data_IF_620468750938
#
_entry.id   IF_620468750938
#
_cell.length_a   1.000
_cell.length_b   1.000
_cell.length_c   1.000
_cell.angle_alpha   90.00
_cell.angle_beta   90.00
_cell.angle_gamma   90.00
#
_symmetry.space_group_name_H-M   'P 1'
#
loop_
_entity.id
_entity.type
_entity.pdbx_description
1 polymer ?
#
# COMPACT_ATOMS: atom_id res chain seq x y z
N UNK A 1 16.99 23.69 -50.07
CA UNK A 1 18.28 25.33 -49.60
C UNK A 1 17.10 26.14 -50.37
N UNK A 2 16.89 27.71 -49.46
CA UNK A 2 16.35 28.52 -49.60
C UNK A 2 15.05 28.27 -49.01
N UNK A 3 14.00 29.41 -48.51
CA UNK A 3 12.47 29.71 -48.30
C UNK A 3 12.39 29.29 -46.88
N UNK A 4 11.51 29.68 -46.07
CA UNK A 4 10.81 30.87 -45.69
C UNK A 4 10.60 30.85 -43.95
N UNK A 5 11.37 32.42 -43.39
CA UNK A 5 10.44 32.60 -42.42
C UNK A 5 9.41 32.97 -41.89
N UNK A 6 8.20 32.62 -41.47
CA UNK A 6 6.64 32.87 -41.87
C UNK A 6 6.76 33.66 -39.63
N UNK A 7 6.80 34.94 -39.96
CA UNK A 7 6.38 35.04 -38.92
C UNK A 7 4.72 35.10 -38.49
N UNK A 8 4.75 34.23 -37.35
CA UNK A 8 2.96 34.24 -36.74
C UNK A 8 2.49 35.15 -35.10
N UNK A 9 2.13 36.68 -35.77
CA UNK A 9 1.76 36.90 -34.16
C UNK A 9 0.84 35.99 -33.95
N UNK A 10 0.18 35.77 -32.77
CA UNK A 10 -0.94 35.62 -32.08
C UNK A 10 -1.11 36.40 -30.72
N UNK A 11 -1.95 36.97 -31.12
CA UNK A 11 -2.71 37.92 -29.79
C UNK A 11 -2.83 37.67 -28.91
N UNK A 12 -2.91 38.10 -27.97
CA UNK A 12 -3.03 38.35 -26.25
C UNK A 12 -4.32 39.23 -26.36
N UNK A 13 -5.47 38.22 -26.01
CA UNK A 13 -7.10 38.57 -26.04
C UNK A 13 -7.09 38.68 -23.73
N UNK A 14 -7.19 39.82 -23.46
CA UNK A 14 -7.77 39.81 -22.18
C UNK A 14 -9.24 40.28 -22.34
N UNK A 15 -9.95 39.45 -21.32
CA UNK A 15 -11.32 39.40 -21.46
C UNK A 15 -11.82 39.78 -19.91
N UNK A 16 -11.61 40.33 -19.60
CA UNK A 16 -12.49 40.94 -17.80
C UNK A 16 -14.25 41.24 -17.72
N UNK A 17 -14.48 40.82 -16.55
CA UNK A 17 -16.11 41.09 -15.98
C UNK A 17 -16.96 40.55 -16.15
N UNK A 18 -17.74 40.18 -14.73
CA UNK A 18 -18.54 40.07 -14.77
C UNK A 18 -19.49 39.15 -13.26
N UNK A 19 -19.00 39.85 -12.48
CA UNK A 19 -19.97 40.19 -10.75
C UNK A 19 -20.83 40.07 -11.40
N UNK A 20 -22.64 39.42 -10.40
CA UNK A 20 -24.06 39.38 -10.07
C UNK A 20 -24.45 38.41 -9.30
N UNK A 21 -25.16 38.45 -8.31
CA UNK A 21 -25.81 37.42 -7.88
C UNK A 21 -26.51 37.09 -6.48
N UNK A 22 -26.46 37.73 -5.42
CA UNK A 22 -27.07 37.22 -4.29
C UNK A 22 -28.40 37.19 -4.15
N UNK A 23 -28.78 35.73 -2.92
CA UNK A 23 -30.02 35.68 -2.94
C UNK A 23 -29.85 34.34 -1.34
N UNK A 24 -30.64 33.71 -0.82
CA UNK A 24 -31.16 34.27 0.52
C UNK A 24 -31.89 33.32 1.53
N UNK A 25 -31.95 33.93 2.47
CA UNK A 25 -32.03 33.06 3.49
C UNK A 25 -33.40 31.99 3.81
N UNK A 26 -33.32 31.00 4.87
CA UNK A 26 -34.63 31.07 5.43
C UNK A 26 -35.07 29.14 6.01
N UNK A 27 -33.92 29.39 6.86
CA UNK A 27 -35.40 29.26 8.32
C UNK A 27 -35.95 27.23 8.76
N UNK A 28 -35.82 26.46 9.71
CA UNK A 28 -36.26 27.19 10.72
C UNK A 28 -37.33 25.87 10.89
N UNK A 29 -37.00 24.70 11.87
CA UNK A 29 -37.84 23.80 12.44
C UNK A 29 -37.59 22.70 13.28
N UNK A 30 -37.68 23.38 14.52
CA UNK A 30 -37.63 22.57 15.95
C UNK A 30 -38.63 22.01 16.26
N UNK A 31 -39.49 20.45 16.60
CA UNK A 31 -39.72 19.26 17.37
C UNK A 31 -39.71 18.22 17.91
N UNK A 32 -39.30 17.97 18.67
CA UNK A 32 -39.97 17.56 19.79
C UNK A 32 -40.69 16.22 19.87
N UNK A 33 -40.44 15.39 20.78
CA UNK A 33 -41.49 14.03 21.49
C UNK A 33 -41.41 12.75 20.70
N UNK A 34 -41.54 11.63 21.50
CA UNK A 34 -41.57 11.12 22.66
C UNK A 34 -41.62 10.14 22.75
N UNK A 35 -41.57 9.22 24.12
CA UNK A 35 -42.08 8.14 24.66
C UNK A 35 -41.33 6.52 24.42
N UNK A 36 -41.02 6.22 25.06
CA UNK A 36 -41.52 4.69 25.79
C UNK A 36 -41.80 3.53 25.26
N UNK A 37 -41.06 2.73 25.60
CA UNK A 37 -41.25 1.31 25.62
C UNK A 37 -40.65 0.40 26.41
N UNK A 38 -41.06 -0.05 27.60
CA UNK A 38 -40.20 -1.05 28.76
C UNK A 38 -40.69 -2.43 28.14
N UNK A 39 -40.03 -3.43 28.52
CA UNK A 39 -40.31 -4.59 28.70
C UNK A 39 -38.49 -5.40 29.08
N UNK A 40 -38.45 -5.76 29.85
CA UNK A 40 -38.40 -6.91 31.27
C UNK A 40 -38.37 -8.23 30.69
N UNK A 41 -37.04 -8.89 31.69
CA UNK A 41 -36.84 -10.45 30.92
C UNK A 41 -35.01 -10.46 31.62
N UNK A 42 -35.01 -10.94 32.56
CA UNK A 42 -34.35 -11.94 33.28
C UNK A 42 -34.32 -13.01 33.12
N UNK A 43 -33.59 -14.39 33.31
CA UNK A 43 -32.66 -14.57 34.45
C UNK A 43 -31.63 -15.58 34.02
N UNK A 44 -30.44 -15.73 34.77
CA UNK A 44 -29.73 -16.90 35.15
C UNK A 44 -29.03 -18.11 34.37
N UNK A 45 -27.94 -18.13 35.34
CA UNK A 45 -27.66 -19.32 35.24
C UNK A 45 -25.68 -19.00 35.71
N UNK A 46 -25.17 -18.93 36.77
CA UNK A 46 -24.52 -20.07 37.65
C UNK A 46 -23.44 -20.40 37.35
N UNK A 47 -22.35 -20.09 38.06
CA UNK A 47 -21.03 -20.74 38.13
C UNK A 47 -20.51 -21.95 38.91
N UNK A 48 -19.82 -22.49 38.78
CA UNK A 48 -19.91 -23.69 38.80
C UNK A 48 -17.96 -24.29 38.92
N UNK A 49 -17.34 -24.08 40.22
CA UNK A 49 -16.20 -24.81 40.41
C UNK A 49 -15.37 -25.49 40.17
N UNK A 50 -14.03 -26.11 39.91
CA UNK A 50 -13.02 -26.39 40.52
C UNK A 50 -12.57 -27.92 40.09
N UNK A 51 -11.42 -27.86 39.79
CA UNK A 51 -11.44 -29.21 40.23
C UNK A 51 -10.51 -30.53 39.55
N UNK A 52 -9.42 -30.80 38.95
CA UNK A 52 -8.89 -31.83 37.96
C UNK A 52 -6.84 -31.74 38.24
N UNK A 53 -6.41 -32.32 38.99
CA UNK A 53 -4.79 -33.08 39.41
C UNK A 53 -4.53 -34.17 38.45
N UNK A 54 -3.18 -34.34 38.56
CA UNK A 54 -2.50 -35.10 38.08
C UNK A 54 -1.81 -34.52 37.05
N UNK A 55 -0.46 -34.43 37.25
CA UNK A 55 0.80 -36.16 37.30
C UNK A 55 0.62 -36.78 35.89
N UNK A 56 1.96 -36.73 35.19
CA UNK A 56 3.37 -37.17 35.06
C UNK A 56 4.54 -37.02 34.42
N UNK A 57 5.54 -37.03 34.61
CA UNK A 57 7.07 -37.25 34.11
C UNK A 57 6.80 -37.72 32.26
N UNK A 58 8.00 -36.93 31.68
CA UNK A 58 8.10 -37.57 30.49
C UNK A 58 9.34 -37.35 30.17
N UNK A 59 10.53 -37.96 29.89
CA UNK A 59 11.61 -38.35 30.00
C UNK A 59 12.39 -37.06 29.06
N UNK A 60 14.12 -36.43 29.09
CA UNK A 60 14.65 -35.86 28.56
C UNK A 60 15.35 -36.71 27.85
N UNK A 61 15.46 -36.16 26.58
CA UNK A 61 15.84 -37.04 24.71
C UNK A 61 17.33 -36.33 24.66
N UNK A 62 18.50 -35.97 24.94
CA UNK A 62 19.59 -34.97 24.43
C UNK A 62 20.13 -35.55 22.80
N UNK A 63 19.77 -35.06 22.04
CA UNK A 63 20.54 -35.47 21.10
C UNK A 63 21.27 -34.37 20.18
N UNK A 64 22.43 -34.61 20.45
CA UNK A 64 23.26 -33.12 19.58
C UNK A 64 24.13 -33.61 18.65
N UNK A 65 23.71 -32.83 17.42
CA UNK A 65 24.10 -33.15 16.22
C UNK A 65 23.96 -32.04 15.56
N UNK A 66 25.19 -31.20 15.26
CA UNK A 66 25.43 -29.88 13.48
C UNK A 66 27.05 -30.25 13.61
N UNK A 67 27.50 -30.74 13.09
CA UNK A 67 27.95 -30.43 11.53
C UNK A 67 28.45 -28.95 11.26
N UNK A 68 29.08 -28.79 11.07
CA UNK A 68 30.46 -27.89 10.54
C UNK A 68 30.67 -27.70 9.03
N UNK A 69 30.70 -26.79 8.68
CA UNK A 69 30.98 -26.13 6.96
C UNK A 69 31.02 -24.54 7.01
N UNK A 70 32.34 -24.37 6.78
CA UNK A 70 33.08 -23.34 6.29
C UNK A 70 32.33 -22.29 5.40
N UNK A 71 32.73 -20.63 5.72
CA UNK A 71 32.20 -19.83 4.96
C UNK A 71 33.13 -19.24 4.18
N UNK A 72 33.33 -19.36 2.94
CA UNK A 72 34.16 -17.98 2.45
C UNK A 72 33.51 -17.59 0.91
N UNK A 73 33.22 -16.47 0.63
CA UNK A 73 33.69 -15.75 0.16
C UNK A 73 33.86 -15.62 -1.38
N UNK A 74 33.38 -14.78 -2.26
CA UNK A 74 32.80 -14.14 -3.51
C UNK A 74 32.30 -13.31 -3.57
N UNK A 75 33.09 -12.20 -4.25
CA UNK A 75 32.37 -10.84 -4.29
C UNK A 75 32.51 -11.09 -6.37
N UNK A 76 31.42 -10.95 -6.65
CA UNK A 76 30.69 -10.99 -7.94
C UNK A 76 30.03 -9.97 -8.99
N UNK A 77 29.86 -9.37 -9.15
CA UNK A 77 29.31 -8.12 -9.91
C UNK A 77 28.48 -9.15 -11.42
N UNK A 78 27.22 -9.16 -10.87
CA UNK A 78 26.07 -9.91 -11.44
C UNK A 78 24.91 -9.05 -11.68
N UNK A 79 24.10 -8.51 -12.83
CA UNK A 79 23.37 -7.85 -13.33
C UNK A 79 21.89 -8.84 -12.87
N UNK A 80 20.68 -8.28 -12.52
CA UNK A 80 19.46 -8.93 -11.62
C UNK A 80 18.76 -9.27 -12.47
N UNK A 81 18.13 -10.78 -11.48
CA UNK A 81 17.38 -11.41 -11.80
C UNK A 81 17.48 -12.70 -11.01
N UNK A 82 16.48 -13.25 -10.11
CA UNK A 82 16.20 -14.23 -9.15
C UNK A 82 16.97 -14.27 -7.97
N UNK A 83 16.32 -13.82 -6.95
CA UNK A 83 16.18 -14.24 -5.84
C UNK A 83 17.39 -14.75 -4.62
N UNK A 84 17.90 -13.63 -3.97
CA UNK A 84 18.89 -13.98 -3.20
C UNK A 84 20.17 -12.96 -2.30
N UNK A 85 20.08 -11.71 -2.92
CA UNK A 85 20.68 -10.65 -2.67
C UNK A 85 19.31 -9.92 -1.92
N UNK A 86 19.68 -9.56 -0.69
CA UNK A 86 19.40 -8.66 0.74
C UNK A 86 18.93 -7.59 -0.31
N UNK A 87 17.73 -6.54 0.15
CA UNK A 87 17.22 -5.32 -0.29
C UNK A 87 18.12 -4.38 -0.28
N UNK A 88 18.41 -3.86 -1.80
CA UNK A 88 18.74 -2.91 -2.03
C UNK A 88 19.50 -1.77 -1.09
N UNK A 89 20.38 -1.07 -0.99
CA UNK A 89 20.46 0.00 0.16
C UNK A 89 19.18 1.73 -0.94
N UNK A 90 19.12 2.11 0.18
CA UNK A 90 18.33 3.41 0.12
C UNK A 90 17.67 3.74 1.70
N UNK A 91 16.80 4.90 1.10
CA UNK A 91 16.12 5.65 2.79
C UNK A 91 15.28 4.53 3.50
N UNK A 92 15.77 4.09 4.77
CA UNK A 92 15.18 3.41 5.94
C UNK A 92 15.82 1.87 6.15
N UNK A 93 15.80 0.90 6.68
CA UNK A 93 16.73 -0.27 6.27
C UNK A 93 14.80 -1.12 6.32
N UNK A 94 15.26 -1.94 5.63
CA UNK A 94 14.32 -3.11 4.94
C UNK A 94 14.62 -4.02 5.66
N UNK A 95 13.81 -4.92 6.04
CA UNK A 95 13.64 -6.07 6.71
C UNK A 95 12.34 -7.34 6.41
N UNK A 96 12.58 -8.49 5.92
CA UNK A 96 11.55 -9.58 6.29
C UNK A 96 11.34 -10.23 5.09
N UNK A 97 10.08 -10.35 4.48
CA UNK A 97 10.20 -10.85 3.20
C UNK A 97 10.33 -10.23 2.09
N UNK A 98 11.58 -10.42 1.08
CA UNK A 98 12.42 -9.04 0.25
C UNK A 98 13.07 -10.10 -0.99
N UNK A 99 13.04 -10.07 -2.00
CA UNK A 99 13.39 -10.63 -3.38
C UNK A 99 12.49 -12.17 -3.62
N UNK A 100 11.32 -11.94 -2.89
CA UNK A 100 10.59 -13.24 -3.34
C UNK A 100 9.51 -13.35 -4.36
N UNK A 101 9.75 -11.90 -5.28
CA UNK A 101 8.47 -11.48 -6.12
C UNK A 101 9.16 -12.26 -7.48
N UNK A 102 8.87 -12.67 -8.09
CA UNK A 102 9.31 -13.17 -9.80
C UNK A 102 8.72 -13.43 -10.79
N UNK A 103 8.81 -13.40 -11.98
CA UNK A 103 7.90 -13.64 -13.07
C UNK A 103 6.52 -14.94 -12.77
N UNK A 104 7.08 -15.68 -12.37
CA UNK A 104 5.85 -16.96 -11.90
C UNK A 104 5.08 -16.20 -11.10
N UNK A 105 5.04 -15.58 -9.80
CA UNK A 105 3.99 -14.79 -8.92
C UNK A 105 3.46 -13.85 -9.98
N UNK A 106 3.91 -12.99 -11.13
CA UNK A 106 3.44 -12.09 -11.84
C UNK A 106 2.42 -12.70 -12.88
N UNK A 107 2.83 -14.00 -13.61
CA UNK A 107 1.85 -14.67 -13.98
C UNK A 107 0.90 -15.66 -13.65
N UNK A 108 0.89 -15.57 -11.98
CA UNK A 108 -0.15 -16.13 -11.41
C UNK A 108 -1.21 -15.75 -11.47
N UNK A 109 -2.29 -16.82 -11.40
CA UNK A 109 -3.62 -15.97 -11.02
C UNK A 109 -4.10 -15.77 -9.90
N UNK A 110 -3.42 -16.64 -8.83
CA UNK A 110 -3.42 -16.57 -7.61
C UNK A 110 -3.86 -15.62 -6.92
N UNK A 111 -3.76 -14.98 -5.98
CA UNK A 111 -3.71 -14.26 -4.91
C UNK A 111 -2.43 -14.43 -3.84
N UNK A 112 -2.02 -13.14 -3.52
CA UNK A 112 -0.71 -13.57 -2.57
C UNK A 112 -0.88 -12.61 -1.36
N UNK A 113 -0.18 -12.60 -0.33
CA UNK A 113 -0.05 -12.27 0.79
C UNK A 113 1.47 -12.26 1.10
N UNK A 114 2.01 -10.90 1.13
CA UNK A 114 3.87 -10.78 1.55
C UNK A 114 4.16 -9.76 2.60
N UNK A 115 4.91 -10.01 3.71
CA UNK A 115 4.83 -8.96 4.60
C UNK A 115 6.05 -8.12 4.54
N UNK A 116 6.36 -7.03 5.27
CA UNK A 116 8.27 -6.57 5.50
C UNK A 116 8.17 -5.41 6.74
N UNK A 117 8.96 -5.01 6.61
CA UNK A 117 9.20 -3.35 7.50
C UNK A 117 10.35 -2.90 7.09
N UNK A 118 9.63 -1.33 6.98
CA UNK A 118 10.79 -0.21 6.47
C UNK A 118 10.87 0.67 8.10
N UNK A 119 12.45 0.25 8.25
CA UNK A 119 12.67 1.44 9.68
C UNK A 119 13.53 2.29 9.06
N UNK A 120 12.85 3.49 9.63
CA UNK A 120 13.76 4.72 9.57
C UNK A 120 14.29 5.13 10.32
N UNK A 121 14.13 4.33 11.74
CA UNK A 121 15.14 5.20 12.72
C UNK A 121 16.76 5.17 12.72
N UNK A 122 16.88 4.39 11.80
CA UNK A 122 18.51 3.98 11.69
C UNK A 122 19.60 5.30 10.60
N UNK A 123 18.92 6.69 10.13
CA UNK A 123 18.99 7.04 8.59
C UNK A 123 19.24 8.70 9.32
N UNK A 124 19.42 9.37 8.47
CA UNK A 124 19.59 10.97 8.73
C UNK A 124 18.13 11.47 8.43
N UNK A 125 17.93 12.79 8.54
CA UNK A 125 16.70 13.22 8.21
C UNK A 125 16.47 12.39 6.61
N UNK A 126 15.45 12.95 6.38
CA UNK A 126 14.93 12.15 5.05
C UNK A 126 15.37 13.23 3.92
N UNK A 127 16.41 12.33 3.13
CA UNK A 127 16.94 12.85 1.77
C UNK A 127 16.72 12.26 0.34
N UNK A 128 15.79 13.07 -0.24
CA UNK A 128 15.33 12.87 -1.69
C UNK A 128 16.28 11.67 -2.31
N UNK A 129 17.90 12.23 -1.89
CA UNK A 129 19.11 11.60 -2.93
C UNK A 129 19.20 10.03 -2.22
N UNK A 130 18.71 9.71 -1.20
CA UNK A 130 18.49 8.38 -0.74
C UNK A 130 17.47 7.42 -1.26
N UNK A 131 16.77 8.08 -2.17
CA UNK A 131 16.03 7.24 -3.19
C UNK A 131 16.05 6.44 -4.60
N UNK A 132 15.47 5.66 -5.02
CA UNK A 132 16.27 5.20 -5.70
C UNK A 132 15.93 6.51 -7.50
N UNK A 133 16.43 6.10 -8.72
CA UNK A 133 15.92 6.86 -9.75
C UNK A 133 14.65 7.43 -9.77
N UNK A 134 13.63 6.14 -9.70
CA UNK A 134 12.44 6.42 -10.10
C UNK A 134 11.68 7.15 -8.57
N UNK A 135 12.18 6.69 -6.95
CA UNK A 135 11.80 7.46 -6.24
C UNK A 135 11.93 9.00 -6.40
N UNK A 136 13.09 9.43 -7.15
CA UNK A 136 13.53 10.32 -7.08
C UNK A 136 12.47 11.57 -8.32
N UNK A 137 12.40 10.69 -9.05
CA UNK A 137 11.63 10.84 -10.49
C UNK A 137 10.29 11.11 -9.67
N UNK A 138 9.63 10.18 -9.07
CA UNK A 138 8.26 10.24 -8.48
C UNK A 138 8.15 11.41 -7.17
N UNK A 139 9.16 12.00 -7.05
CA UNK A 139 9.10 12.97 -5.90
C UNK A 139 9.11 14.16 -6.87
N UNK A 140 9.92 14.63 -7.79
CA UNK A 140 10.36 15.64 -8.51
C UNK A 140 8.91 16.03 -9.06
N UNK A 141 8.43 14.94 -9.65
CA UNK A 141 6.53 15.16 -10.33
C UNK A 141 5.54 15.39 -9.44
N UNK A 142 6.06 15.08 -8.35
CA UNK A 142 4.59 14.90 -7.42
C UNK A 142 3.48 14.09 -7.34
N UNK A 143 2.01 14.49 -6.75
CA UNK A 143 1.62 13.62 -7.42
C UNK A 143 0.31 14.25 -7.47
N UNK A 144 -0.81 13.93 -8.22
CA UNK A 144 -2.43 14.88 -8.43
C UNK A 144 -2.92 15.35 -7.24
N UNK A 145 -2.31 16.12 -6.10
CA UNK A 145 -2.47 16.32 -5.29
C UNK A 145 -2.88 15.72 -3.89
N UNK A 146 -2.22 15.77 -2.94
CA UNK A 146 -2.65 14.68 -1.71
C UNK A 146 -1.97 14.66 -1.15
N UNK A 147 -1.91 13.79 0.40
CA UNK A 147 -1.36 13.62 1.13
C UNK A 147 -0.34 12.26 0.94
N UNK A 148 -0.91 11.75 0.01
CA UNK A 148 -0.22 10.24 -0.16
C UNK A 148 0.87 10.28 -0.95
N UNK A 149 1.85 11.12 -1.39
CA UNK A 149 2.84 11.36 -2.30
C UNK A 149 4.18 10.22 -2.09
N UNK A 150 4.21 10.43 -0.48
CA UNK A 150 5.20 9.79 0.14
C UNK A 150 4.96 7.90 0.50
N UNK A 151 3.59 8.00 0.70
CA UNK A 151 3.25 6.50 0.63
C UNK A 151 3.12 5.92 -0.79
N UNK A 152 3.05 6.79 -1.94
CA UNK A 152 2.93 6.03 -3.07
C UNK A 152 4.81 5.72 -3.20
N UNK A 153 5.99 6.92 -2.74
CA UNK A 153 7.25 6.57 -3.16
C UNK A 153 7.73 5.41 -2.27
N UNK A 154 7.61 5.19 -1.16
CA UNK A 154 7.87 4.14 -0.35
C UNK A 154 7.28 2.75 -0.69
N UNK A 155 6.04 2.63 -1.34
CA UNK A 155 5.62 1.23 -2.04
C UNK A 155 6.58 0.94 -3.05
N UNK A 156 6.59 2.30 -4.38
CA UNK A 156 7.50 1.66 -4.93
C UNK A 156 9.07 1.33 -4.05
N UNK A 157 9.28 2.39 -3.20
CA UNK A 157 11.03 2.07 -2.86
C UNK A 157 11.35 0.54 -2.30
N UNK A 158 10.08 0.02 -1.59
CA UNK A 158 10.13 -1.27 -1.43
C UNK A 158 10.21 -2.28 -2.99
N UNK A 159 9.31 -2.12 -3.61
CA UNK A 159 9.26 -3.15 -4.32
C UNK A 159 10.55 -2.72 -5.29
N UNK A 160 10.78 -1.97 -5.68
CA UNK A 160 12.57 -1.49 -6.31
C UNK A 160 13.92 -1.97 -5.62
N UNK A 161 13.73 -1.93 -4.41
CA UNK A 161 14.70 -2.47 -3.28
C UNK A 161 14.44 -3.78 -3.30
N UNK A 162 13.87 -4.24 -3.19
CA UNK A 162 13.56 -5.85 -3.16
C UNK A 162 13.46 -6.65 -4.42
N UNK A 163 12.63 -6.52 -5.05
CA UNK A 163 12.08 -6.97 -6.51
C UNK A 163 12.69 -6.41 -7.59
N UNK A 164 13.45 -5.05 -7.76
CA UNK A 164 14.47 -4.62 -8.91
C UNK A 164 13.63 -4.21 -9.58
N UNK A 165 12.16 -3.84 -8.98
CA UNK A 165 10.82 -2.91 -9.92
C UNK A 165 11.12 -1.70 -10.28
N UNK A 166 11.08 -1.41 -11.74
CA UNK A 166 11.20 -0.49 -12.51
C UNK A 166 10.11 0.68 -12.50
N UNK A 167 10.01 1.97 -12.08
CA UNK A 167 8.99 2.66 -11.99
C UNK A 167 9.01 2.93 -13.84
N UNK A 168 7.57 2.92 -14.27
CA UNK A 168 7.10 3.50 -15.52
C UNK A 168 6.30 4.80 -15.52
N UNK A 169 5.06 4.62 -14.69
CA UNK A 169 4.61 5.74 -14.75
C UNK A 169 3.66 5.60 -13.86
N UNK A 170 2.91 7.38 -13.43
CA UNK A 170 2.38 7.73 -12.18
C UNK A 170 0.77 7.74 -12.79
N UNK A 171 -0.67 8.09 -11.33
CA UNK A 171 -1.66 7.50 -12.04
C UNK A 171 -1.97 8.73 -12.84
N UNK A 172 -1.20 9.90 -12.92
CA UNK A 172 -1.70 10.84 -14.13
C UNK A 172 -1.22 10.85 -15.27
N UNK A 173 -0.51 9.53 -15.75
CA UNK A 173 0.44 9.32 -16.73
C UNK A 173 0.22 8.41 -17.36
N UNK A 174 -0.97 7.23 -16.49
CA UNK A 174 -1.58 5.87 -16.83
C UNK A 174 -2.67 6.03 -18.21
N UNK A 175 -2.55 5.83 -18.84
CA UNK A 175 -3.67 6.31 -19.91
C UNK A 175 -5.12 5.04 -19.52
N UNK A 176 -6.28 5.54 -19.60
CA UNK A 176 -7.28 4.62 -19.50
C UNK A 176 -8.73 5.20 -20.42
N UNK A 177 -9.41 4.09 -21.03
CA UNK A 177 -10.02 4.25 -21.76
C UNK A 177 -11.56 4.39 -21.41
N UNK A 178 -12.01 4.46 -19.99
CA UNK A 178 -12.69 4.61 -19.10
C UNK A 178 -13.03 5.57 -18.21
N UNK A 179 -13.70 6.57 -17.83
CA UNK A 179 -14.12 6.92 -16.51
C UNK A 179 -14.19 6.32 -15.56
N UNK A 180 -13.30 6.31 -14.41
CA UNK A 180 -13.59 5.53 -13.07
C UNK A 180 -12.68 5.61 -11.96
N UNK A 181 -12.49 3.90 -11.67
CA UNK A 181 -11.49 3.87 -10.69
C UNK A 181 -9.94 3.69 -11.76
N UNK A 182 -8.56 4.34 -10.79
CA UNK A 182 -7.62 4.45 -11.69
C UNK A 182 -6.77 3.55 -10.71
N UNK A 183 -5.23 3.49 -10.95
CA UNK A 183 -4.03 2.68 -10.16
C UNK A 183 -3.35 3.80 -10.09
N UNK A 184 -2.21 3.95 -8.54
CA UNK A 184 -1.52 4.69 -8.24
C UNK A 184 -0.28 4.63 -9.31
N UNK A 185 0.43 3.83 -9.68
CA UNK A 185 1.75 3.62 -10.10
C UNK A 185 1.16 2.62 -11.09
N UNK A 186 2.34 2.58 -12.25
CA UNK A 186 2.69 1.15 -12.93
C UNK A 186 4.16 1.19 -12.85
N UNK A 187 4.41 -0.19 -12.80
CA UNK A 187 5.79 -0.62 -12.79
C UNK A 187 6.16 -1.67 -13.64
N UNK A 188 7.47 -2.16 -13.91
CA UNK A 188 8.41 -3.25 -14.62
C UNK A 188 8.32 -3.87 -13.33
N UNK A 189 8.16 -5.35 -13.64
CA UNK A 189 9.04 -6.39 -12.67
C UNK A 189 9.34 -7.72 -13.69
N UNK A 190 10.30 -7.89 -13.61
CA UNK A 190 10.90 -9.25 -14.41
C UNK A 190 9.78 -8.98 -16.07
N UNK A 191 10.31 -7.67 -16.48
CA UNK A 191 9.89 -7.26 -17.72
C UNK A 191 8.11 -7.40 -17.94
N UNK A 192 7.80 -7.62 -16.74
CA UNK A 192 6.18 -7.25 -17.42
C UNK A 192 5.48 -6.66 -16.62
N UNK A 193 4.73 -5.27 -17.29
CA UNK A 193 3.67 -4.38 -16.56
C UNK A 193 2.67 -4.85 -15.74
N UNK A 194 2.90 -4.35 -14.36
CA UNK A 194 2.31 -4.70 -12.83
C UNK A 194 1.78 -3.50 -12.90
N UNK A 195 -0.10 -2.99 -12.53
CA UNK A 195 -0.23 -1.94 -11.61
C UNK A 195 -0.50 -1.88 -9.90
N UNK A 196 -0.16 -0.84 -9.51
CA UNK A 196 0.33 -0.86 -7.93
C UNK A 196 -0.49 0.21 -7.66
N UNK A 197 -1.18 0.17 -6.49
CA UNK A 197 -2.43 0.21 -6.08
C UNK A 197 -1.96 0.53 -4.62
N UNK A 198 -1.96 1.78 -3.78
CA UNK A 198 -1.16 2.44 -2.25
C UNK A 198 -2.70 2.71 -1.80
N UNK A 199 -2.37 2.31 -0.25
CA UNK A 199 -3.28 2.37 0.74
C UNK A 199 -2.60 2.27 2.09
N UNK A 200 -3.02 3.63 3.01
CA UNK A 200 -2.13 3.28 4.73
C UNK A 200 -3.27 2.45 5.91
N UNK A 201 -2.45 2.04 6.07
CA UNK A 201 -3.17 1.36 7.48
C UNK A 201 -2.88 1.80 8.43
N UNK A 202 -3.60 2.81 8.82
CA UNK A 202 -3.51 4.13 9.89
C UNK A 202 -4.39 4.37 10.44
N UNK A 203 -4.11 4.65 11.54
CA UNK A 203 -5.47 5.52 12.61
C UNK A 203 -5.75 7.05 12.86
N UNK A 204 -6.40 7.26 12.71
CA UNK A 204 -6.90 9.09 12.95
C UNK A 204 -7.93 9.45 14.34
N UNK A 205 -7.81 10.01 15.02
CA UNK A 205 -6.52 10.72 15.31
C UNK A 205 -5.35 9.49 15.92
N UNK A 206 -4.04 9.70 15.46
CA UNK A 206 -2.95 9.05 16.31
C UNK A 206 -3.19 8.32 16.99
N UNK A 207 -2.69 7.33 16.95
CA UNK A 207 -3.10 6.34 18.50
C UNK A 207 -4.23 5.74 18.94
N UNK A 208 -5.12 5.99 18.14
CA UNK A 208 -6.90 5.82 18.11
C UNK A 208 -6.87 3.64 17.75
N UNK A 209 -7.61 3.23 18.22
CA UNK A 209 -7.28 1.80 17.78
C UNK A 209 -7.83 1.40 16.04
N UNK A 210 -7.01 0.45 15.67
CA UNK A 210 -7.30 0.22 14.29
C UNK A 210 -8.37 -1.47 14.16
N UNK A 211 -9.26 -1.31 14.54
CA UNK A 211 -10.11 -2.30 14.64
C UNK A 211 -10.18 -3.66 12.90
N UNK A 212 -10.30 -4.72 13.32
CA UNK A 212 -10.11 -5.48 11.74
C UNK A 212 -11.23 -5.34 11.47
N UNK A 213 -12.65 -4.44 11.66
CA UNK A 213 -13.94 -4.40 10.75
C UNK A 213 -13.63 -3.08 9.88
N UNK A 214 -12.30 -2.06 10.36
CA UNK A 214 -11.82 -1.20 9.88
C UNK A 214 -11.20 -1.40 8.59
N UNK A 215 -10.04 -2.43 9.19
CA UNK A 215 -8.60 -3.07 8.11
C UNK A 215 -9.85 -3.74 7.01
N UNK A 216 -10.79 -4.53 7.26
CA UNK A 216 -11.94 -5.25 6.53
C UNK A 216 -12.08 -4.44 5.38
N UNK A 217 -12.91 -3.12 5.62
CA UNK A 217 -13.81 -1.57 4.73
C UNK A 217 -12.43 -1.28 3.88
N UNK A 218 -11.57 -0.76 4.81
CA UNK A 218 -10.45 -1.02 3.66
C UNK A 218 -9.75 -1.76 2.63
N UNK A 219 -9.31 -2.84 3.20
CA UNK A 219 -9.28 -3.74 1.91
C UNK A 219 -9.93 -4.30 1.00
N UNK A 220 -11.20 -4.31 1.13
CA UNK A 220 -12.33 -4.94 0.73
C UNK A 220 -12.09 -3.67 -0.49
N UNK A 221 -12.72 -2.47 -0.38
CA UNK A 221 -13.09 -1.43 -1.00
C UNK A 221 -12.19 -1.21 -2.18
N UNK A 222 -10.38 -1.24 -1.60
CA UNK A 222 -9.37 -1.26 -2.44
C UNK A 222 -9.26 -2.15 -3.18
N UNK A 223 -9.34 -3.68 -3.05
CA UNK A 223 -9.37 -4.20 -3.82
C UNK A 223 -10.69 -4.22 -5.26
N UNK A 224 -11.70 -4.20 -4.67
CA UNK A 224 -12.93 -3.98 -5.48
C UNK A 224 -12.49 -2.68 -6.47
N UNK A 225 -11.62 -1.50 -6.05
CA UNK A 225 -11.22 -0.41 -6.68
C UNK A 225 -10.46 -0.70 -8.03
N UNK A 226 -9.11 -1.61 -7.35
CA UNK A 226 -8.54 -2.68 -8.09
C UNK A 226 -9.19 -3.06 -8.96
N UNK A 227 -10.06 -3.84 -9.57
CA UNK A 227 -10.53 -4.51 -10.33
C UNK A 227 -11.43 -4.05 -11.32
N UNK A 228 -11.83 -2.63 -10.77
CA UNK A 228 -12.32 -1.86 -11.44
C UNK A 228 -11.11 -0.97 -12.68
N UNK A 229 -10.08 -0.84 -12.03
CA UNK A 229 -8.98 0.22 -12.49
C UNK A 229 -8.19 -1.08 -13.44
N UNK A 230 -7.94 -1.98 -13.16
CA UNK A 230 -7.61 -3.12 -14.07
C UNK A 230 -9.23 -3.39 -15.84
N UNK A 231 -9.85 -2.88 -15.64
CA UNK A 231 -10.87 -2.74 -16.56
C UNK A 231 -10.78 -1.71 -17.49
N UNK A 232 -10.49 -0.55 -16.49
CA UNK A 232 -10.57 0.90 -17.15
C UNK A 232 -8.86 1.42 -18.25
N UNK A 233 -8.10 0.42 -17.77
CA UNK A 233 -6.95 1.15 -18.31
C UNK A 233 -6.86 0.73 -19.80
N UNK A 234 -6.23 1.69 -20.92
CA UNK A 234 -6.17 1.58 -21.77
C UNK A 234 -5.00 0.31 -22.65
N UNK A 235 -4.89 -0.55 -23.86
CA UNK A 235 -4.09 -1.26 -24.14
C UNK A 235 -2.97 -1.01 -23.96
N UNK A 236 -2.60 -0.04 -24.26
CA UNK A 236 -0.90 0.43 -24.34
C UNK A 236 -0.15 0.47 -22.88
N UNK A 237 -1.48 0.67 -21.50
CA UNK A 237 -0.27 0.72 -20.56
C UNK A 237 -1.50 -0.69 -19.37
N UNK A 238 -1.61 -1.29 -20.47
CA UNK A 238 -2.39 -2.37 -19.32
C UNK A 238 -1.78 -3.30 -18.88
N UNK A 239 -1.79 -3.66 -17.83
CA UNK A 239 -1.22 -5.00 -17.17
C UNK A 239 -1.75 -6.20 -16.86
N UNK A 240 -1.15 -7.09 -16.71
CA UNK A 240 -1.92 -8.56 -16.21
C UNK A 240 -1.78 -8.48 -14.75
N UNK A 241 -1.06 -8.58 -14.20
CA UNK A 241 -0.85 -8.39 -12.61
C UNK A 241 -1.36 -6.91 -11.74
N UNK A 242 -1.50 -7.31 -10.92
CA UNK A 242 -1.68 -6.14 -9.97
C UNK A 242 -1.37 -6.15 -8.28
N UNK A 243 -0.49 -5.21 -7.77
CA UNK A 243 -0.24 -5.32 -6.19
C UNK A 243 -1.04 -4.10 -5.72
N UNK A 244 -1.48 -4.11 -4.13
CA UNK A 244 -2.01 -3.70 -3.79
C UNK A 244 -0.48 -3.57 -2.42
N UNK A 245 -0.30 -2.14 -2.38
CA UNK A 245 0.95 -2.03 -1.07
C UNK A 245 0.31 -1.25 -0.07
N UNK A 246 -0.03 -1.60 1.11
CA UNK A 246 -0.09 -1.39 2.22
C UNK A 246 0.65 -0.76 3.14
N UNK A 247 1.03 0.26 3.45
CA UNK A 247 2.00 0.92 4.55
C UNK A 247 0.74 1.18 5.97
N UNK A 248 1.54 -0.05 6.88
CA UNK A 248 0.90 -0.04 8.06
C UNK A 248 1.91 0.77 9.22
N UNK A 249 1.08 1.59 9.52
CA UNK A 249 1.76 2.24 10.91
C UNK A 249 2.15 1.55 11.96
N UNK A 250 1.96 0.59 12.13
CA UNK A 250 2.30 -0.55 13.34
C UNK A 250 2.02 -1.79 13.18
N UNK A 251 2.95 -2.50 13.80
CA UNK A 251 2.50 -3.88 13.78
C UNK A 251 1.26 -4.60 13.92
N UNK A 252 0.62 -4.04 15.17
CA UNK A 252 -1.01 -3.91 15.03
C UNK A 252 -2.03 -3.86 14.13
N UNK A 253 -1.73 -2.48 13.46
CA UNK A 253 -2.28 -2.19 12.08
C UNK A 253 -2.21 -3.54 10.85
N UNK A 254 -0.89 -3.68 10.93
CA UNK A 254 -0.25 -4.78 9.56
C UNK A 254 -1.30 -6.37 10.08
N UNK A 255 -1.11 -6.82 11.24
CA UNK A 255 -2.20 -7.62 12.02
C UNK A 255 -3.72 -7.66 11.28
N UNK A 256 -4.13 -6.43 12.03
CA UNK A 256 -5.35 -6.19 11.42
C UNK A 256 -5.88 -6.40 9.80
N UNK A 257 -4.73 -6.06 9.25
CA UNK A 257 -4.68 -6.06 7.91
C UNK A 257 -4.66 -8.16 7.02
N UNK A 258 -4.15 -8.44 7.92
CA UNK A 258 -3.84 -9.74 7.97
C UNK A 258 -4.97 -10.30 8.15
N UNK A 259 -5.58 -10.42 9.22
CA UNK A 259 -6.86 -10.76 9.45
C UNK A 259 -7.82 -10.38 8.56
N UNK A 260 -8.41 -9.23 8.21
CA UNK A 260 -8.56 -8.93 7.32
C UNK A 260 -8.58 -9.36 6.08
N UNK A 261 -7.75 -9.51 5.50
CA UNK A 261 -7.41 -10.31 4.20
C UNK A 261 -8.20 -11.71 4.30
N UNK A 262 -7.99 -12.41 5.41
CA UNK A 262 -8.65 -14.04 5.48
C UNK A 262 -9.78 -13.74 5.22
N UNK A 263 -10.71 -13.03 5.37
CA UNK A 263 -11.97 -12.21 5.83
C UNK A 263 -12.64 -12.20 4.45
N UNK A 264 -11.91 -11.54 3.53
CA UNK A 264 -11.80 -10.87 2.02
C UNK A 264 -12.03 -12.12 1.10
N UNK A 265 -13.43 -12.15 0.29
CA UNK A 265 -14.28 -13.41 -0.66
C UNK A 265 -13.27 -13.26 -1.44
N UNK A 266 -12.51 -14.47 -2.07
CA UNK A 266 -11.48 -15.14 -2.96
C UNK A 266 -11.95 -14.21 -4.57
N UNK A 267 -13.56 -13.74 -4.60
CA UNK A 267 -13.69 -13.16 -5.89
C UNK A 267 -13.56 -11.63 -5.49
N UNK A 268 -13.02 -10.99 -4.64
CA UNK A 268 -12.83 -9.96 -4.23
C UNK A 268 -10.97 -9.78 -4.29
N UNK A 269 -10.19 -10.56 -4.31
CA UNK A 269 -8.82 -10.79 -4.01
C UNK A 269 -8.44 -10.97 -5.60
N UNK A 270 -9.57 -11.64 -6.45
CA UNK A 270 -8.99 -11.86 -7.46
C UNK A 270 -7.45 -12.58 -7.64
N UNK A 271 -6.45 -11.88 -8.84
CA UNK A 271 -5.29 -11.77 -8.43
C UNK A 271 -4.47 -11.36 -8.15
N UNK A 272 -4.53 -10.34 -7.14
CA UNK A 272 -4.28 -9.54 -6.32
C UNK A 272 -3.09 -10.15 -5.48
N UNK A 273 -2.14 -9.45 -5.54
CA UNK A 273 -0.57 -9.48 -4.62
C UNK A 273 -0.93 -8.28 -3.58
N UNK A 274 -1.40 -8.82 -2.27
CA UNK A 274 -1.08 -7.57 -1.22
C UNK A 274 -0.11 -7.94 -0.25
N UNK A 275 1.18 -6.22 -0.24
CA UNK A 275 2.32 -6.20 -0.05
C UNK A 275 1.93 -5.29 1.30
N UNK A 276 1.97 -5.90 2.60
CA UNK A 276 2.30 -5.05 3.70
C UNK A 276 3.58 -4.85 4.46
N UNK A 277 3.66 -3.53 4.28
CA UNK A 277 5.39 -2.86 5.30
C UNK A 277 4.64 -2.05 6.32
N UNK A 278 5.00 -2.52 7.02
CA UNK A 278 4.99 -1.96 8.42
C UNK A 278 5.92 -0.79 8.57
N UNK A 279 6.11 0.35 8.89
CA UNK A 279 6.70 1.51 8.62
C UNK A 279 7.48 1.19 10.61
N UNK A 280 8.75 1.44 10.77
CA UNK A 280 9.00 2.03 11.88
C UNK A 280 10.04 3.32 12.05
N UNK A 281 10.26 4.28 13.17
CA UNK A 281 10.89 4.95 13.50
C UNK A 281 10.43 6.25 12.94
N UNK A 282 10.98 7.53 12.51
CA UNK A 282 10.35 8.75 12.32
C UNK A 282 9.31 8.53 11.30
N UNK A 283 7.94 7.95 10.89
CA UNK A 283 7.53 7.84 9.75
C UNK A 283 6.39 8.76 9.61
N UNK A 284 5.89 9.36 10.28
CA UNK A 284 4.89 10.19 10.40
C UNK A 284 4.97 11.17 9.28
N UNK A 285 5.61 11.51 8.38
CA UNK A 285 5.56 12.18 7.12
C UNK A 285 4.99 10.94 6.11
N UNK A 286 5.12 9.56 6.31
CA UNK A 286 4.21 8.55 5.46
C UNK A 286 2.72 8.82 5.87
N UNK A 287 1.73 9.48 6.62
CA UNK A 287 0.55 9.43 7.13
C UNK A 287 -0.04 10.96 7.62
N UNK A 288 0.73 11.77 7.73
CA UNK A 288 -0.19 12.98 8.27
C UNK A 288 0.69 14.21 7.87
N UNK A 289 1.67 14.06 6.79
CA UNK A 289 1.69 14.87 6.06
C UNK A 289 0.49 15.78 4.96
N UNK A 290 -0.16 16.83 5.78
CA UNK A 290 -1.18 17.72 4.76
C UNK A 290 -0.50 18.37 3.73
#
# INVERSE_FOLDING_TARGET
MRIALGFLAVSIVLGACGDDGAGAAGGGGAATGGDSASGAGAPGGQGGNGGGTGGVEEEGGAGGGEVGGSNEGGAGGGIGGAGGGGPADGYGELSGTCGVLDAQDVASPDPDLIQGIIDFSARPAFDVSLLSSGGQEMYADGNLGGSSLYSEIFAYEVLYRCDAAVYLKSEAEIVYQTEGKKTDLLIELDGEKVGVSVVRAMSYPEGSPYPVSQAYDVLEGKLADIIQSSQNVAPEDAWQKQFLSVLAQTPDHAAAIVEAYAMVPAETKADTIVIITVTEGEDDFIYYNQ
#
